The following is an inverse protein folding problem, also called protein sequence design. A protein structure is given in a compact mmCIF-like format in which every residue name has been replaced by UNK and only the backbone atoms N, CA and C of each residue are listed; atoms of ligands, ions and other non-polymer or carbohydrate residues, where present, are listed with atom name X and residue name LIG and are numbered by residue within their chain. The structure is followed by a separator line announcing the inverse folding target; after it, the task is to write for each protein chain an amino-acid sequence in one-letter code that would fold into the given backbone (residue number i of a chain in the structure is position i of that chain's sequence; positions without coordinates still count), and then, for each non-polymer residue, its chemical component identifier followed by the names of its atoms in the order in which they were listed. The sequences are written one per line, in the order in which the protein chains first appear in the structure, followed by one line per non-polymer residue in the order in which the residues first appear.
data_IF_106820679070
#
_entry.id   IF_106820679070
#
_cell.length_a   1.000
_cell.length_b   1.000
_cell.length_c   1.000
_cell.angle_alpha   90.00
_cell.angle_beta   90.00
_cell.angle_gamma   90.00
#
_symmetry.space_group_name_H-M   'P 1'
#
loop_
_entity.id
_entity.type
_entity.pdbx_description
1 polymer ?
#
# COMPACT_ATOMS: atom_id res chain seq x y z
N UNK A 1 -23.35 -12.07 -42.31
CA UNK A 1 -22.39 -13.07 -42.34
C UNK A 1 -20.87 -12.48 -42.49
N UNK A 2 -19.86 -12.35 -41.66
CA UNK A 2 -18.76 -12.32 -41.63
C UNK A 2 -18.31 -11.21 -41.53
N UNK A 3 -17.71 -10.54 -40.29
CA UNK A 3 -15.70 -9.92 -40.30
C UNK A 3 -16.18 -8.48 -40.26
N UNK A 4 -15.72 -7.93 -38.84
CA UNK A 4 -14.60 -7.83 -38.36
C UNK A 4 -14.72 -7.52 -36.92
N UNK A 5 -14.67 -8.48 -36.46
CA UNK A 5 -13.88 -8.84 -35.40
C UNK A 5 -12.34 -8.93 -34.91
N UNK A 6 -11.85 -7.51 -34.08
CA UNK A 6 -10.47 -7.28 -33.73
C UNK A 6 -10.30 -6.01 -33.37
N UNK A 7 -10.15 -5.73 -32.27
CA UNK A 7 -8.79 -6.06 -31.00
C UNK A 7 -9.45 -5.94 -29.72
N UNK A 8 -9.43 -7.29 -29.27
CA UNK A 8 -9.24 -7.27 -27.95
C UNK A 8 -7.96 -6.99 -27.49
N UNK A 9 -7.58 -7.18 -26.21
CA UNK A 9 -6.97 -6.60 -25.42
C UNK A 9 -5.03 -5.79 -25.77
N UNK A 10 -4.98 -4.59 -25.14
CA UNK A 10 -3.87 -4.62 -24.36
C UNK A 10 -4.12 -4.59 -23.19
N UNK A 11 -4.18 -5.51 -21.99
CA UNK A 11 -3.40 -5.84 -21.04
C UNK A 11 -2.44 -4.80 -20.84
N UNK A 12 -2.67 -3.87 -19.56
CA UNK A 12 -1.91 -3.32 -18.78
C UNK A 12 -1.93 -4.33 -17.68
N UNK A 13 -0.58 -5.09 -18.38
CA UNK A 13 0.10 -5.66 -17.20
C UNK A 13 0.76 -4.46 -16.21
N UNK A 14 0.11 -4.27 -15.27
CA UNK A 14 0.65 -4.24 -13.52
C UNK A 14 0.89 -5.26 -13.18
N UNK A 15 2.35 -5.33 -13.22
CA UNK A 15 2.52 -6.74 -12.51
C UNK A 15 2.43 -6.28 -11.13
N UNK A 16 1.47 -6.45 -10.06
CA UNK A 16 1.37 -6.42 -8.53
C UNK A 16 2.58 -6.85 -8.32
N UNK A 17 3.29 -6.79 -7.84
CA UNK A 17 4.44 -7.15 -6.80
C UNK A 17 3.70 -6.93 -5.42
N UNK A 18 2.86 -7.47 -4.64
CA UNK A 18 1.92 -7.92 -3.59
C UNK A 18 3.14 -8.49 -2.72
N UNK A 19 3.43 -7.34 -1.82
CA UNK A 19 3.61 -8.13 -0.97
C UNK A 19 2.97 -8.99 0.72
N UNK A 20 2.21 -9.52 0.36
CA UNK A 20 1.26 -10.37 0.67
C UNK A 20 1.39 -10.06 2.58
N UNK A 21 0.58 -10.68 3.44
CA UNK A 21 0.28 -10.86 4.79
C UNK A 21 1.35 -11.99 4.95
N UNK A 22 1.18 -12.94 4.02
CA UNK A 22 1.80 -14.73 3.91
C UNK A 22 3.55 -14.05 4.14
N UNK A 23 4.07 -13.18 3.85
CA UNK A 23 5.52 -12.75 3.69
C UNK A 23 6.04 -12.47 5.39
N UNK A 24 5.33 -11.27 6.16
CA UNK A 24 5.77 -11.42 7.52
C UNK A 24 5.62 -12.19 8.11
N UNK A 25 4.56 -13.20 8.03
CA UNK A 25 4.63 -14.25 8.72
C UNK A 25 5.77 -15.57 8.23
N UNK A 26 6.30 -15.39 6.84
CA UNK A 26 7.30 -16.98 7.35
C UNK A 26 8.62 -15.96 8.14
N UNK A 27 8.74 -14.79 7.90
CA UNK A 27 9.26 -14.27 9.06
C UNK A 27 9.32 -14.53 9.84
N UNK A 28 8.42 -14.67 10.72
CA UNK A 28 7.98 -14.71 12.08
C UNK A 28 8.14 -16.60 12.19
N UNK A 29 7.97 -17.35 10.93
CA UNK A 29 7.92 -18.34 11.56
C UNK A 29 9.62 -18.92 11.33
N UNK A 30 9.78 -18.33 10.18
CA UNK A 30 11.96 -19.07 10.28
C UNK A 30 12.59 -18.80 11.60
N UNK A 31 12.02 -17.45 11.62
CA UNK A 31 12.51 -16.89 12.95
C UNK A 31 12.79 -17.24 14.47
N UNK A 32 11.30 -18.12 14.62
CA UNK A 32 10.48 -18.64 15.64
C UNK A 32 10.15 -17.75 16.59
N UNK A 33 9.52 -16.57 16.36
CA UNK A 33 9.24 -15.34 17.16
C UNK A 33 7.98 -16.18 18.22
N UNK A 34 8.08 -15.68 19.58
CA UNK A 34 7.58 -15.45 20.32
C UNK A 34 5.69 -14.57 20.27
N UNK A 35 4.89 -15.20 20.63
CA UNK A 35 3.76 -14.48 20.56
C UNK A 35 3.78 -13.11 21.45
N UNK A 36 4.54 -13.19 22.92
CA UNK A 36 4.92 -11.94 22.94
C UNK A 36 6.17 -11.08 23.23
N UNK A 37 6.80 -11.62 22.44
CA UNK A 37 7.84 -10.88 21.93
C UNK A 37 8.08 -9.16 21.25
N UNK A 38 8.94 -8.81 22.27
CA UNK A 38 9.33 -6.76 21.53
C UNK A 38 8.96 -6.66 20.44
N UNK A 39 9.95 -8.02 20.16
CA UNK A 39 9.94 -8.40 17.84
C UNK A 39 8.66 -8.37 16.87
N UNK A 40 7.64 -9.19 18.36
CA UNK A 40 6.33 -9.45 17.16
C UNK A 40 5.38 -8.29 17.64
N UNK A 41 5.57 -7.06 18.72
CA UNK A 41 4.95 -5.49 19.38
C UNK A 41 5.52 -4.74 18.31
N UNK A 42 6.70 -4.93 17.88
CA UNK A 42 7.34 -3.70 17.22
C UNK A 42 6.50 -3.89 15.91
N UNK A 43 6.00 -4.91 15.55
CA UNK A 43 5.65 -4.92 14.17
C UNK A 43 6.74 -4.60 12.83
N UNK A 44 6.05 -3.53 12.22
CA UNK A 44 6.89 -3.17 11.09
C UNK A 44 8.10 -2.60 11.19
N UNK A 45 8.36 -1.66 12.65
CA UNK A 45 9.60 -1.46 13.06
C UNK A 45 10.80 -2.29 13.26
N UNK A 46 10.84 -3.41 13.01
CA UNK A 46 11.30 -4.61 13.18
C UNK A 46 12.43 -4.01 12.28
N UNK A 47 11.62 -4.30 10.73
CA UNK A 47 12.37 -3.26 9.83
C UNK A 47 12.49 -2.48 9.06
N UNK A 48 11.91 -1.38 9.97
CA UNK A 48 11.86 0.19 9.43
C UNK A 48 12.18 0.93 10.54
N UNK A 49 12.79 2.24 10.63
CA UNK A 49 12.97 3.35 10.99
C UNK A 49 11.78 3.95 11.61
N UNK A 50 11.32 4.17 9.77
CA UNK A 50 9.91 5.17 10.03
C UNK A 50 9.08 4.13 8.42
N UNK A 51 7.63 4.05 8.13
CA UNK A 51 7.63 3.57 7.08
C UNK A 51 7.32 4.69 6.00
N UNK A 52 8.22 4.49 4.65
CA UNK A 52 8.99 2.92 4.13
C UNK A 52 10.59 2.80 4.39
N UNK A 53 11.16 3.75 5.26
CA UNK A 53 12.42 3.54 5.53
C UNK A 53 12.77 2.38 5.90
N UNK A 54 14.17 2.08 5.87
CA UNK A 54 14.47 0.24 6.47
C UNK A 54 15.35 0.95 7.46
N UNK A 55 15.04 0.55 8.69
CA UNK A 55 16.56 -0.36 9.32
C UNK A 55 17.52 -0.91 8.75
N UNK A 56 18.59 -0.70 9.65
CA UNK A 56 19.72 -1.61 8.77
C UNK A 56 19.15 -2.89 8.62
N UNK A 57 18.96 -3.73 9.71
CA UNK A 57 18.17 -5.10 9.10
C UNK A 57 17.40 -5.41 8.02
N UNK A 58 16.50 -4.08 8.19
CA UNK A 58 15.77 -4.20 6.66
C UNK A 58 15.89 -3.92 5.54
N UNK A 59 16.98 -3.33 5.53
CA UNK A 59 18.07 -3.42 4.45
C UNK A 59 18.60 -4.61 4.25
N UNK A 60 18.91 -5.16 5.26
CA UNK A 60 19.85 -6.27 4.35
C UNK A 60 18.52 -7.05 4.16
N UNK A 61 17.55 -7.17 5.04
CA UNK A 61 16.47 -8.17 4.42
C UNK A 61 15.74 -7.65 3.05
N UNK A 62 15.54 -6.62 2.72
CA UNK A 62 15.27 -6.41 1.14
C UNK A 62 16.32 -6.54 0.37
N UNK A 63 17.80 -6.37 0.63
CA UNK A 63 19.03 -6.77 -0.54
C UNK A 63 18.70 -8.33 -0.18
N UNK A 64 18.46 -9.73 0.69
CA UNK A 64 18.51 -10.79 0.50
C UNK A 64 17.22 -11.05 -0.84
N UNK A 65 16.37 -10.45 -0.46
CA UNK A 65 14.59 -11.22 -1.01
C UNK A 65 14.88 -10.44 -2.14
N UNK A 66 15.60 -9.62 -2.80
CA UNK A 66 16.00 -9.08 -4.30
C UNK A 66 17.10 -9.35 -4.71
N UNK A 67 18.09 -10.49 -4.47
CA UNK A 67 19.39 -10.75 -4.59
C UNK A 67 18.69 -12.21 -4.92
N UNK A 68 17.73 -13.27 -4.09
CA UNK A 68 17.57 -14.53 -4.31
C UNK A 68 16.20 -14.42 -5.56
N UNK A 69 15.71 -13.49 -5.51
CA UNK A 69 14.44 -13.72 -6.86
C UNK A 69 13.00 -14.20 -5.96
N UNK A 70 13.38 -14.09 -4.49
CA UNK A 70 12.26 -14.41 -3.98
C UNK A 70 10.91 -13.32 -3.01
N UNK A 71 10.06 -14.46 -3.04
CA UNK A 71 8.81 -13.43 -2.67
C UNK A 71 8.86 -13.50 -1.19
N UNK A 72 9.70 -13.08 0.10
CA UNK A 72 10.21 -12.94 1.20
C UNK A 72 11.17 -14.15 1.79
N UNK A 73 11.34 -13.54 3.71
CA UNK A 73 12.06 -13.99 3.75
C UNK A 73 11.86 -15.81 4.44
N UNK A 74 13.12 -16.76 3.46
CA UNK A 74 12.41 -18.01 3.77
C UNK A 74 13.97 -18.73 5.17
N UNK A 75 13.60 -19.71 5.16
CA UNK A 75 14.73 -20.67 5.71
C UNK A 75 15.92 -20.46 5.41
N UNK A 76 16.33 -20.43 3.99
CA UNK A 76 17.78 -19.94 3.62
C UNK A 76 18.08 -18.37 3.90
N UNK A 77 16.98 -17.51 2.98
CA UNK A 77 17.32 -16.30 3.50
C UNK A 77 17.88 -15.92 4.86
N UNK A 78 17.21 -16.38 5.41
CA UNK A 78 16.68 -16.50 7.14
C UNK A 78 18.59 -16.78 7.63
N UNK A 79 18.85 -17.92 7.36
CA UNK A 79 20.40 -18.76 7.87
C UNK A 79 21.37 -17.64 7.53
N UNK A 80 21.07 -16.49 6.33
CA UNK A 80 22.24 -16.07 6.01
C UNK A 80 22.06 -14.68 6.90
N UNK A 81 20.53 -13.93 6.81
CA UNK A 81 20.24 -12.69 7.71
C UNK A 81 20.50 -13.29 9.21
N UNK A 82 20.55 -13.98 9.97
CA UNK A 82 20.76 -14.47 11.16
C UNK A 82 22.26 -14.71 11.60
N UNK A 83 23.14 -14.30 10.13
CA UNK A 83 24.56 -14.57 10.87
C UNK A 83 24.92 -12.84 10.87
N UNK A 84 24.24 -11.73 10.36
CA UNK A 84 24.52 -10.48 9.94
C UNK A 84 24.56 -10.04 10.99
N UNK A 85 25.56 -9.02 11.60
CA UNK A 85 25.23 -7.76 12.55
C UNK A 85 24.77 -6.32 11.70
N UNK A 86 24.01 -6.46 11.63
CA UNK A 86 23.47 -5.06 10.51
C UNK A 86 23.37 -4.09 11.14
N UNK A 87 23.40 -3.80 12.48
CA UNK A 87 23.89 -2.13 12.92
C UNK A 87 25.46 -1.93 13.43
N UNK A 88 25.80 -2.89 13.39
CA UNK A 88 27.71 -3.30 13.74
C UNK A 88 27.75 -2.77 15.27
N UNK A 89 26.48 -3.16 16.11
CA UNK A 89 26.58 -3.33 17.66
C UNK A 89 27.66 -4.64 18.10
N UNK A 90 27.95 -5.11 17.52
CA UNK A 90 28.59 -6.62 18.10
C UNK A 90 27.68 -7.96 18.20
N UNK A 91 26.44 -7.76 17.93
CA UNK A 91 25.76 -8.72 18.15
C UNK A 91 24.90 -8.99 16.91
N UNK A 92 24.42 -10.73 16.52
CA UNK A 92 24.25 -10.64 15.30
C UNK A 92 22.91 -10.78 15.46
N UNK A 93 22.19 -10.86 14.33
CA UNK A 93 20.31 -9.91 14.00
C UNK A 93 19.78 -11.88 14.76
N UNK A 94 20.71 -13.22 14.86
CA UNK A 94 20.07 -14.20 15.20
C UNK A 94 20.11 -14.09 17.00
N UNK A 95 21.26 -13.39 17.32
CA UNK A 95 21.28 -13.40 18.99
C UNK A 95 20.29 -12.39 19.41
N UNK A 96 20.37 -11.48 18.98
CA UNK A 96 19.55 -9.91 19.19
C UNK A 96 17.90 -10.49 19.24
N UNK A 97 17.07 -11.48 17.66
CA UNK A 97 15.70 -12.13 18.15
C UNK A 97 15.79 -12.85 19.28
N UNK A 98 16.78 -13.73 19.13
CA UNK A 98 16.85 -14.84 20.26
C UNK A 98 16.78 -14.13 22.02
N UNK A 99 16.96 -12.69 22.01
CA UNK A 99 17.65 -12.41 23.02
C UNK A 99 16.03 -11.34 23.46
N UNK A 100 15.20 -11.41 22.49
CA UNK A 100 14.29 -10.29 22.01
C UNK A 100 14.19 -9.26 22.31
N UNK A 101 15.67 -8.64 21.52
CA UNK A 101 16.00 -7.31 20.81
C UNK A 101 16.00 -7.12 19.66
N UNK A 102 16.37 -5.69 18.95
CA UNK A 102 15.76 -5.52 17.65
C UNK A 102 17.00 -5.61 16.99
N UNK A 103 16.67 -6.32 15.94
CA UNK A 103 18.20 -6.58 15.48
C UNK A 103 19.02 -5.09 14.29
N UNK A 104 18.15 -3.81 14.21
CA UNK A 104 18.54 -2.80 13.35
C UNK A 104 18.68 -1.42 14.28
N UNK A 105 18.56 -1.61 15.93
CA UNK A 105 18.95 -0.55 16.45
C UNK A 105 19.82 -1.08 17.80
N UNK A 106 21.14 -0.14 17.45
CA UNK A 106 22.31 -0.76 18.09
C UNK A 106 22.32 -0.12 19.68
N UNK A 107 20.66 0.52 20.13
CA UNK A 107 20.79 1.01 21.56
C UNK A 107 19.75 0.15 21.95
N UNK A 108 19.39 -1.15 21.32
CA UNK A 108 18.33 -2.24 21.89
C UNK A 108 19.13 -3.93 21.89
N UNK A 109 20.24 -3.97 22.63
CA UNK A 109 20.73 -4.89 22.24
C UNK A 109 21.40 -6.37 23.40
N UNK A 110 21.58 -7.16 23.17
CA UNK A 110 21.63 -8.31 24.67
C UNK A 110 22.64 -7.68 25.64
N UNK A 111 23.88 -7.04 25.01
CA UNK A 111 25.07 -6.67 26.12
C UNK A 111 24.48 -5.75 26.81
N UNK A 112 22.94 -5.10 26.39
CA UNK A 112 22.86 -3.76 27.35
C UNK A 112 21.61 -3.83 27.91
N UNK A 113 21.00 -4.90 27.94
CA UNK A 113 19.54 -4.95 27.54
C UNK A 113 19.52 -6.11 29.35
N UNK A 114 20.45 -6.43 29.95
CA UNK A 114 20.97 -6.48 31.34
C UNK A 114 19.82 -5.48 32.42
N UNK A 115 19.88 -4.72 32.11
CA UNK A 115 19.51 -3.35 33.32
C UNK A 115 18.48 -2.76 32.69
N UNK A 116 16.79 -2.89 32.82
CA UNK A 116 16.18 -2.49 32.95
C UNK A 116 14.61 -3.13 32.37
N UNK A 117 14.46 -3.96 33.66
CA UNK A 117 13.18 -4.42 33.40
C UNK A 117 12.04 -3.07 34.58
N UNK A 118 11.26 -2.50 33.69
CA UNK A 118 9.77 -2.67 34.28
C UNK A 118 8.82 -2.04 33.43
N UNK A 119 7.77 -2.13 33.17
CA UNK A 119 6.64 -1.85 32.74
C UNK A 119 6.19 -1.32 31.37
N UNK A 120 5.43 -2.20 30.63
CA UNK A 120 4.11 -2.15 30.92
C UNK A 120 2.92 -3.48 30.58
N UNK A 121 2.28 -2.92 31.55
CA UNK A 121 0.99 -4.09 31.91
C UNK A 121 0.28 -3.07 30.63
N UNK A 122 -0.21 -3.82 29.21
CA UNK A 122 -1.55 -3.53 29.29
C UNK A 122 -2.33 -5.26 28.25
N UNK A 123 -2.83 -5.87 28.70
CA UNK A 123 -3.10 -7.22 27.94
C UNK A 123 -4.32 -6.80 27.23
N UNK A 124 -4.85 -6.84 26.40
CA UNK A 124 -5.79 -7.35 26.00
C UNK A 124 -7.13 -6.35 25.70
N UNK A 125 -7.39 -6.01 24.69
CA UNK A 125 -9.08 -6.14 23.81
C UNK A 125 -8.66 -5.91 22.49
N UNK A 126 -8.42 -7.17 21.77
CA UNK A 126 -8.79 -7.70 20.63
C UNK A 126 -10.34 -7.53 20.43
N UNK A 127 -11.24 -6.51 19.90
CA UNK A 127 -12.40 -6.45 19.76
C UNK A 127 -12.85 -7.60 18.34
N UNK A 128 -14.11 -8.43 18.55
CA UNK A 128 -14.13 -9.41 17.39
C UNK A 128 -14.18 -8.84 16.00
N UNK A 129 -14.02 -7.09 15.67
CA UNK A 129 -13.77 -6.88 14.04
C UNK A 129 -12.17 -7.02 13.45
N UNK A 130 -11.24 -7.99 14.17
CA UNK A 130 -9.92 -7.85 14.17
C UNK A 130 -9.98 -9.19 13.41
N UNK A 131 -11.50 -10.18 13.39
CA UNK A 131 -11.23 -11.51 12.60
C UNK A 131 -12.13 -10.90 11.03
N UNK A 132 -12.94 -9.90 10.99
CA UNK A 132 -13.39 -9.30 10.18
C UNK A 132 -12.19 -8.19 9.00
N UNK A 133 -11.25 -7.83 10.04
CA UNK A 133 -10.28 -6.86 9.05
C UNK A 133 -9.23 -7.27 9.48
N UNK A 134 -8.71 -7.40 8.38
CA UNK A 134 -6.89 -8.11 8.51
C UNK A 134 -6.36 -7.12 9.23
N UNK A 135 -5.06 -7.47 9.66
CA UNK A 135 -4.25 -6.69 10.52
C UNK A 135 -3.18 -5.75 9.79
N UNK A 136 -3.43 -5.86 8.07
CA UNK A 136 -2.63 -5.10 6.91
C UNK A 136 -3.60 -4.36 6.73
N UNK A 137 -3.57 -3.66 5.95
CA UNK A 137 -4.14 -2.01 5.79
C UNK A 137 -4.76 -2.84 4.29
N UNK A 138 -6.46 -2.77 4.67
CA UNK A 138 -7.23 -2.75 3.62
C UNK A 138 -7.26 -1.96 2.16
N UNK A 139 -6.59 -0.92 2.83
CA UNK A 139 -6.59 0.37 2.28
C UNK A 139 -5.81 -0.20 0.30
N UNK A 140 -4.88 -0.34 0.40
CA UNK A 140 -4.33 -0.47 -0.94
C UNK A 140 -4.98 -1.92 -1.95
N UNK A 141 -5.69 -2.85 -1.28
CA UNK A 141 -6.63 -3.53 -2.24
C UNK A 141 -7.56 -2.67 -2.48
N UNK A 142 -8.45 -1.86 -2.17
CA UNK A 142 -9.79 -1.25 -1.96
C UNK A 142 -9.47 -0.27 -3.87
N UNK A 143 -8.22 0.47 -3.35
CA UNK A 143 -7.97 1.77 -4.10
C UNK A 143 -7.66 1.75 -5.33
N UNK A 144 -7.43 -0.04 -5.62
CA UNK A 144 -8.07 -0.30 -7.23
C UNK A 144 -9.05 -0.16 -7.99
N UNK A 145 -10.11 -0.17 -7.19
CA UNK A 145 -11.78 0.06 -7.57
C UNK A 145 -11.76 1.71 -8.44
N UNK A 146 -11.65 2.69 -7.03
CA UNK A 146 -11.81 3.73 -7.92
C UNK A 146 -11.07 4.57 -8.75
N UNK A 147 -9.45 3.99 -8.93
CA UNK A 147 -8.78 3.84 -10.10
C UNK A 147 -8.84 3.57 -10.84
N UNK A 148 -9.07 2.58 -10.99
CA UNK A 148 -9.00 1.46 -12.33
C UNK A 148 -10.65 2.08 -13.27
N UNK A 149 -11.59 1.90 -12.40
CA UNK A 149 -13.08 2.16 -12.91
C UNK A 149 -13.04 3.90 -13.08
N UNK A 150 -12.58 4.76 -12.48
CA UNK A 150 -12.21 6.03 -13.18
C UNK A 150 -11.58 6.55 -14.67
N UNK A 151 -10.30 5.78 -14.16
CA UNK A 151 -9.96 6.16 -15.26
C UNK A 151 -10.27 5.06 -16.79
N UNK A 152 -10.96 4.43 -16.50
CA UNK A 152 -11.40 3.39 -17.58
C UNK A 152 -12.60 4.22 -17.93
N UNK A 153 -13.48 4.72 -17.59
CA UNK A 153 -14.31 5.50 -17.40
C UNK A 153 -13.76 6.72 -18.41
N UNK A 154 -13.24 7.42 -17.51
CA UNK A 154 -12.69 8.83 -17.98
C UNK A 154 -11.87 8.62 -19.88
N UNK A 155 -11.36 7.62 -19.75
CA UNK A 155 -10.85 6.76 -21.03
C UNK A 155 -12.26 6.58 -22.44
N UNK A 156 -13.43 6.17 -21.57
CA UNK A 156 -14.01 5.98 -23.05
C UNK A 156 -15.05 7.07 -23.18
N UNK A 157 -15.21 7.60 -22.06
CA UNK A 157 -15.69 9.12 -22.24
C UNK A 157 -15.09 9.93 -23.05
N UNK A 158 -13.48 10.37 -23.29
CA UNK A 158 -12.73 10.78 -23.66
C UNK A 158 -12.63 10.11 -25.63
N UNK A 159 -12.53 8.89 -25.77
CA UNK A 159 -12.72 8.47 -26.71
C UNK A 159 -14.84 8.33 -27.69
N UNK A 160 -15.42 7.77 -26.56
CA UNK A 160 -16.44 8.08 -26.91
C UNK A 160 -16.70 9.53 -27.71
N UNK A 161 -16.40 10.77 -27.21
CA UNK A 161 -16.49 12.08 -27.48
C UNK A 161 -15.87 12.32 -28.95
N UNK A 162 -14.62 11.71 -29.24
CA UNK A 162 -14.44 12.34 -30.10
C UNK A 162 -14.40 10.75 -31.50
N UNK A 163 -15.10 10.11 -31.13
CA UNK A 163 -15.87 9.08 -32.20
C UNK A 163 -17.30 9.23 -32.12
N UNK A 164 -17.77 10.42 -31.64
CA UNK A 164 -19.03 10.30 -31.64
C UNK A 164 -20.17 9.60 -31.32
N UNK A 165 -19.63 8.02 -30.15
CA UNK A 165 -20.29 7.12 -30.05
C UNK A 165 -20.72 7.07 -28.59
N UNK A 166 -22.15 7.41 -28.91
CA UNK A 166 -22.81 7.47 -27.67
C UNK A 166 -23.01 5.62 -26.94
N UNK A 167 -22.61 4.61 -27.18
CA UNK A 167 -22.15 3.59 -26.56
C UNK A 167 -21.23 3.45 -25.90
N UNK A 168 -19.88 4.47 -26.17
CA UNK A 168 -18.94 4.29 -25.37
C UNK A 168 -18.99 5.39 -24.41
N UNK A 169 -19.48 6.45 -24.77
CA UNK A 169 -20.13 7.45 -23.26
C UNK A 169 -21.04 7.11 -22.49
N UNK A 170 -21.60 6.00 -22.69
CA UNK A 170 -22.26 5.40 -22.00
C UNK A 170 -21.79 4.53 -20.43
N UNK A 171 -20.34 3.77 -21.53
CA UNK A 171 -19.56 3.05 -21.08
C UNK A 171 -18.77 3.68 -19.76
N UNK A 172 -17.58 4.93 -20.61
CA UNK A 172 -17.55 6.03 -19.80
C UNK A 172 -17.91 6.39 -18.38
N UNK A 173 -19.27 6.96 -18.51
CA UNK A 173 -20.80 7.19 -17.07
C UNK A 173 -20.40 6.26 -16.33
N UNK A 174 -20.76 4.78 -16.76
CA UNK A 174 -20.97 3.92 -15.68
C UNK A 174 -19.23 4.17 -14.85
N UNK A 175 -18.28 3.87 -16.13
CA UNK A 175 -17.00 3.74 -15.37
C UNK A 175 -16.82 5.16 -14.35
N UNK A 176 -16.97 6.25 -14.30
CA UNK A 176 -17.20 7.44 -13.78
C UNK A 176 -17.81 7.42 -12.25
N UNK A 177 -18.64 7.47 -12.48
CA UNK A 177 -19.95 6.98 -11.45
C UNK A 177 -19.72 5.78 -10.78
N UNK A 178 -18.91 4.50 -11.14
CA UNK A 178 -19.04 3.54 -10.12
C UNK A 178 -17.26 3.48 -9.46
N UNK A 179 -16.64 4.16 -10.25
CA UNK A 179 -15.03 4.64 -9.19
C UNK A 179 -15.33 5.86 -8.61
N UNK A 180 -16.18 6.96 -8.61
CA UNK A 180 -16.74 8.16 -7.91
C UNK A 180 -17.68 7.20 -6.13
N UNK A 181 -18.38 6.14 -6.73
CA UNK A 181 -18.84 5.76 -5.79
C UNK A 181 -18.06 4.88 -4.31
N UNK A 182 -17.21 4.49 -5.38
CA UNK A 182 -15.93 3.44 -4.52
C UNK A 182 -15.26 4.48 -3.53
N UNK A 183 -14.46 5.53 -3.92
CA UNK A 183 -14.34 6.36 -3.20
C UNK A 183 -14.80 6.25 -1.87
N UNK A 184 -16.12 6.34 -1.91
CA UNK A 184 -17.43 6.35 -0.15
C UNK A 184 -16.48 4.85 1.03
N UNK A 185 -15.65 3.65 -0.06
CA UNK A 185 -15.02 2.79 0.66
C UNK A 185 -13.36 3.39 0.75
N UNK A 186 -12.72 3.91 -0.13
CA UNK A 186 -11.30 3.97 -0.10
C UNK A 186 -11.03 4.96 0.92
N UNK A 187 -11.68 5.86 1.12
CA UNK A 187 -10.88 7.43 2.47
C UNK A 187 -11.60 6.65 3.59
N UNK A 188 -12.68 5.73 3.83
CA UNK A 188 -12.52 5.28 5.22
C UNK A 188 -11.59 4.22 5.47
N UNK A 189 -11.17 3.57 4.63
CA UNK A 189 -9.91 2.58 4.65
C UNK A 189 -8.56 3.35 4.74
N UNK A 190 -8.11 4.13 4.17
CA UNK A 190 -7.18 5.12 4.03
C UNK A 190 -6.96 5.94 5.20
N UNK A 191 -8.01 6.61 5.41
CA UNK A 191 -7.80 7.02 7.09
C UNK A 191 -7.70 6.48 8.18
N UNK A 192 -8.22 5.48 8.51
CA UNK A 192 -7.70 3.84 9.35
C UNK A 192 -6.89 3.37 8.89
N UNK A 193 -5.74 3.34 7.96
CA UNK A 193 -4.54 2.32 7.45
C UNK A 193 -4.10 3.95 7.88
N UNK A 194 -4.09 5.40 8.07
CA UNK A 194 -3.01 6.52 8.37
C UNK A 194 -3.02 6.57 10.17
N UNK A 195 -4.05 6.49 10.79
CA UNK A 195 -3.81 6.28 11.98
C UNK A 195 -3.49 5.32 12.93
N UNK A 196 -3.61 3.70 12.00
CA UNK A 196 -3.10 2.63 12.37
C UNK A 196 -1.52 2.53 12.12
N UNK A 197 -0.93 3.15 11.21
CA UNK A 197 0.39 3.19 10.79
C UNK A 197 1.70 3.99 11.50
N UNK A 198 0.91 5.15 11.72
CA UNK A 198 1.93 5.97 12.81
C UNK A 198 2.23 6.97 11.97
N UNK A 199 2.01 7.76 10.50
CA UNK A 199 2.34 7.99 9.55
C UNK A 199 2.30 9.76 9.66
N UNK A 200 3.13 10.40 9.79
CA UNK A 200 3.44 11.78 9.69
C UNK A 200 2.86 12.47 9.21
N UNK A 201 1.79 13.51 9.11
CA UNK A 201 1.29 14.23 8.16
C UNK A 201 2.59 15.01 7.34
N UNK A 202 3.22 14.51 7.05
CA UNK A 202 4.27 14.79 6.26
C UNK A 202 4.99 14.30 5.29
N UNK A 203 5.76 14.70 4.55
CA UNK A 203 6.26 14.12 3.34
C UNK A 203 5.57 13.24 2.21
N UNK A 204 5.85 12.07 1.71
CA UNK A 204 5.31 11.50 1.41
C UNK A 204 3.36 11.05 1.28
N UNK A 205 2.93 10.69 2.57
CA UNK A 205 2.09 11.09 3.37
C UNK A 205 0.96 11.97 3.02
N UNK A 206 1.43 12.98 3.28
CA UNK A 206 0.84 14.22 2.99
C UNK A 206 0.79 14.64 1.65
N UNK A 207 1.35 14.39 0.51
CA UNK A 207 1.70 13.97 -0.50
C UNK A 207 0.93 13.55 -1.51
N UNK A 208 0.17 12.18 -0.77
CA UNK A 208 -0.86 11.51 -1.36
C UNK A 208 -1.80 11.62 -0.83
N UNK A 209 -2.29 12.19 0.50
CA UNK A 209 -3.53 12.60 0.72
C UNK A 209 -4.11 14.27 -0.20
N UNK A 210 -3.16 14.76 -0.23
CA UNK A 210 -3.30 15.92 -0.75
C UNK A 210 -4.03 15.72 -2.80
N UNK A 211 -3.09 14.34 -2.74
CA UNK A 211 -3.50 14.18 -4.48
C UNK A 211 -4.65 13.56 -4.33
N UNK A 212 -5.22 12.75 -3.50
CA UNK A 212 -6.17 11.63 -2.76
C UNK A 212 -7.53 12.56 -2.99
N UNK A 213 -7.29 13.24 -2.04
CA UNK A 213 -8.67 14.81 -1.74
C UNK A 213 -8.71 15.28 -3.03
N UNK A 214 -7.99 15.49 -4.02
CA UNK A 214 -8.15 16.61 -4.80
C UNK A 214 -8.48 15.31 -6.05
N UNK A 215 -8.28 14.34 -6.18
CA UNK A 215 -8.97 13.52 -6.81
C UNK A 215 -9.92 13.62 -6.62
N UNK A 216 -10.36 13.21 -5.44
CA UNK A 216 -11.92 13.24 -5.09
C UNK A 216 -13.06 14.24 -5.28
N UNK A 217 -12.79 15.09 -5.47
CA UNK A 217 -12.88 16.43 -5.19
C UNK A 217 -13.53 16.71 -6.96
N UNK A 218 -12.41 16.42 -7.87
CA UNK A 218 -12.38 16.49 -9.13
C UNK A 218 -13.06 15.30 -9.88
N UNK A 219 -13.39 14.04 -9.20
CA UNK A 219 -14.48 12.87 -9.18
C UNK A 219 -15.86 12.68 -9.10
N UNK A 220 -15.75 13.50 -8.14
CA UNK A 220 -17.25 13.73 -7.64
C UNK A 220 -18.00 14.99 -8.63
N UNK A 221 -16.64 16.00 -9.13
CA UNK A 221 -17.52 17.07 -9.89
C UNK A 221 -17.45 16.76 -10.69
N UNK A 222 -16.58 15.94 -11.65
CA UNK A 222 -16.73 15.70 -13.10
C UNK A 222 -18.07 14.51 -13.14
N UNK A 223 -18.49 13.90 -12.65
CA UNK A 223 -19.17 12.61 -12.23
C UNK A 223 -20.80 13.67 -12.13
N UNK A 224 -20.82 14.21 -11.41
CA UNK A 224 -21.71 14.86 -11.11
C UNK A 224 -22.26 16.14 -12.20
N UNK A 225 -21.51 16.14 -13.08
CA UNK A 225 -21.65 17.25 -14.33
C UNK A 225 -21.89 16.49 -15.32
N UNK A 226 -21.31 15.12 -15.53
CA UNK A 226 -22.00 14.50 -16.44
C UNK A 226 -23.11 13.38 -16.39
N UNK A 227 -23.62 13.54 -15.14
CA UNK A 227 -24.76 13.20 -14.46
C UNK A 227 -26.42 13.87 -15.78
N UNK A 228 -26.04 15.33 -15.91
CA UNK A 228 -26.97 16.02 -16.36
C UNK A 228 -27.12 16.01 -17.71
N UNK A 229 -26.51 14.85 -18.67
CA UNK A 229 -26.23 14.25 -19.73
C UNK A 229 -25.08 14.49 -20.32
N UNK A 230 -24.99 14.50 -21.57
CA UNK A 230 -23.56 14.47 -22.27
C UNK A 230 -22.99 15.84 -22.54
N UNK A 231 -22.02 15.76 -22.05
CA UNK A 231 -20.90 17.17 -22.20
C UNK A 231 -20.32 17.18 -23.33
N UNK A 232 -20.09 18.03 -23.94
CA UNK A 232 -19.72 18.78 -24.83
C UNK A 232 -18.14 19.47 -24.95
N UNK A 233 -18.60 20.20 -23.44
CA UNK A 233 -17.40 21.66 -22.76
C UNK A 233 -16.04 20.92 -22.96
N UNK A 234 -15.22 21.94 -23.70
CA UNK A 234 -13.85 22.03 -23.22
C UNK A 234 -13.39 22.46 -22.03
N UNK A 235 -14.05 22.66 -21.12
CA UNK A 235 -14.01 22.60 -19.74
C UNK A 235 -14.18 21.37 -18.86
N UNK A 236 -15.25 20.99 -19.18
CA UNK A 236 -15.32 19.64 -18.60
C UNK A 236 -14.59 18.67 -18.99
N UNK A 237 -14.00 18.41 -20.71
CA UNK A 237 -12.93 17.80 -20.33
C UNK A 237 -11.49 17.92 -19.63
N UNK A 238 -11.09 19.45 -19.74
CA UNK A 238 -10.15 19.36 -18.73
C UNK A 238 -10.19 19.40 -17.79
N UNK A 239 -11.37 19.09 -16.74
CA UNK A 239 -11.43 18.83 -15.45
C UNK A 239 -11.86 17.22 -15.40
N UNK A 240 -11.99 16.65 -16.61
CA UNK A 240 -11.82 14.96 -16.71
C UNK A 240 -10.23 14.22 -16.96
N UNK A 241 -9.24 15.05 -17.70
CA UNK A 241 -8.49 14.99 -17.84
C UNK A 241 -7.53 15.29 -16.51
N UNK A 242 -7.90 16.50 -15.97
CA UNK A 242 -7.10 16.62 -14.41
C UNK A 242 -7.41 15.89 -13.30
N UNK A 243 -8.92 15.29 -13.38
CA UNK A 243 -9.29 14.38 -12.74
C UNK A 243 -8.40 12.72 -12.52
N UNK A 244 -8.29 12.52 -14.15
CA UNK A 244 -7.25 11.36 -14.36
C UNK A 244 -6.21 11.59 -14.08
N UNK A 245 -5.26 12.44 -13.82
CA UNK A 245 -3.90 13.00 -13.79
C UNK A 245 -4.02 13.04 -11.95
N UNK A 246 -5.15 13.25 -11.42
CA UNK A 246 -4.94 13.25 -9.89
C UNK A 246 -4.85 12.11 -9.78
N UNK A 247 -6.12 11.24 -9.82
CA UNK A 247 -5.94 9.84 -9.68
C UNK A 247 -4.98 9.26 -9.70
N UNK A 248 -4.25 9.35 -10.75
CA UNK A 248 -2.90 8.74 -11.29
C UNK A 248 -1.64 8.53 -10.05
N UNK A 249 -1.77 10.57 -9.93
CA UNK A 249 -0.84 10.77 -9.40
C UNK A 249 -1.01 10.51 -7.21
N UNK A 250 -2.22 10.32 -6.87
CA UNK A 250 -2.44 9.35 -5.81
C UNK A 250 -2.10 8.08 -5.87
N UNK A 251 -2.51 7.54 -6.53
CA UNK A 251 -2.09 5.84 -6.76
C UNK A 251 -0.55 5.41 -6.95
N UNK A 252 0.21 6.73 -7.51
CA UNK A 252 1.21 6.75 -7.22
C UNK A 252 2.30 6.95 -6.06
N UNK A 253 1.72 8.52 -5.45
CA UNK A 253 2.03 8.68 -3.83
C UNK A 253 1.88 7.38 -3.13
N UNK A 254 0.80 7.16 -3.19
CA UNK A 254 -0.01 5.77 -2.53
C UNK A 254 0.85 3.93 -2.55
N UNK A 255 1.32 4.30 -3.57
CA UNK A 255 2.07 3.20 -4.05
C UNK A 255 3.86 3.43 -3.48
N UNK A 256 4.29 4.52 -3.34
CA UNK A 256 5.59 4.77 -2.81
C UNK A 256 5.26 4.48 -1.06
N UNK A 257 4.02 5.04 -0.59
CA UNK A 257 4.15 4.74 0.98
C UNK A 257 4.33 3.31 1.22
N UNK A 258 3.93 2.80 0.28
CA UNK A 258 3.20 0.46 0.93
C UNK A 258 5.01 0.44 0.04
N UNK A 259 5.69 0.74 -0.86
CA UNK A 259 6.75 0.11 -1.38
C UNK A 259 8.25 0.84 -1.34
N UNK A 260 8.13 1.89 -1.02
CA UNK A 260 9.44 2.44 -0.58
C UNK A 260 10.24 2.30 -1.78
N UNK A 261 9.76 2.78 -3.13
CA UNK A 261 11.08 3.62 -3.88
C UNK A 261 11.72 4.67 -3.32
#
# INVERSE_FOLDING_TARGET
MKRIVSSLCLVLGVAICVATPEEMERLHRVAELKPSSKLLKAECMTCHTDVPLHNPFGRDVRSAIKSSERAGVDAEIWNHLAKLDSDQDESSNGEEIRSDTLPGDPRNHPSKSAATEEAQTEARRGTGMDQVLPKHSLHPVVIHFPIALFLFGAAFELIGARKKNSGLRTTGWWGLLLGTISTGVAIPTGVAALLRSGYQWTGPALTHALFAGTATVLMITTTLWRRKGEIQSKTYFALLVLAAISVALAGHFGGQLVYGN
#
